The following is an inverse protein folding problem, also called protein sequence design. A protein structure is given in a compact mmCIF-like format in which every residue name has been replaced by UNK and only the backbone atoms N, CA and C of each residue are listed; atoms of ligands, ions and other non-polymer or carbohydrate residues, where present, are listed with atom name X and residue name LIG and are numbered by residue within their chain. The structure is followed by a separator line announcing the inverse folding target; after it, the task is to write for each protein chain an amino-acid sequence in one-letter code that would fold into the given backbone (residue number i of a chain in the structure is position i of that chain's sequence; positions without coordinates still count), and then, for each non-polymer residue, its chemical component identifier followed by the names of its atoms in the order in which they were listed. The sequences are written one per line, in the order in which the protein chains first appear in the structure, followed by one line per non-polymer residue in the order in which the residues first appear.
data_IF_594562707648
#
_entry.id   IF_594562707648
#
_cell.length_a   1.000
_cell.length_b   1.000
_cell.length_c   1.000
_cell.angle_alpha   90.00
_cell.angle_beta   90.00
_cell.angle_gamma   90.00
#
_symmetry.space_group_name_H-M   'P 1'
#
loop_
_entity.id
_entity.type
_entity.pdbx_description
1 polymer ?
#
# COMPACT_ATOMS: atom_id res chain seq x y z
N UNK A 1 14.42 -4.03 -6.30
CA UNK A 1 13.37 -4.93 -6.30
C UNK A 1 12.30 -4.48 -5.23
N UNK A 2 11.11 -3.95 -5.30
CA UNK A 2 10.47 -3.14 -4.36
C UNK A 2 8.81 -4.33 -3.95
N UNK A 3 8.87 -4.01 -2.61
CA UNK A 3 7.47 -4.93 -2.22
C UNK A 3 6.69 -3.99 -1.78
N UNK A 4 4.63 -4.65 -2.22
CA UNK A 4 4.22 -4.19 -1.95
C UNK A 4 2.63 -5.10 -0.85
N UNK A 5 1.93 -4.61 -0.22
CA UNK A 5 1.36 -5.44 0.60
C UNK A 5 -0.52 -5.00 1.10
N UNK A 6 -1.05 -5.59 0.48
CA UNK A 6 -2.61 -5.25 1.03
C UNK A 6 -3.66 -6.07 1.41
N UNK A 7 -3.89 -5.74 2.45
CA UNK A 7 -5.14 -6.54 3.14
C UNK A 7 -6.33 -5.77 3.40
N UNK A 8 -7.65 -6.23 3.17
CA UNK A 8 -8.75 -5.71 3.27
C UNK A 8 -9.16 -6.51 4.51
N UNK A 9 -9.36 -5.17 5.53
CA UNK A 9 -10.34 -6.16 6.62
C UNK A 9 -11.81 -5.36 6.24
N UNK A 10 -12.69 -5.86 7.60
CA UNK A 10 -14.21 -5.65 7.37
C UNK A 10 -14.94 -4.00 6.77
N UNK A 11 -14.03 -3.38 7.62
CA UNK A 11 -13.93 -1.88 7.79
C UNK A 11 -13.36 -0.94 7.33
N UNK A 12 -11.96 -1.81 6.99
CA UNK A 12 -10.60 -1.19 6.73
C UNK A 12 -9.86 -1.65 5.43
N UNK A 13 -8.76 -0.60 5.30
CA UNK A 13 -7.58 -1.55 3.93
C UNK A 13 -6.70 -1.04 4.67
N UNK A 14 -5.67 -2.23 4.84
CA UNK A 14 -4.07 -1.85 5.07
C UNK A 14 -3.39 -2.22 4.19
N UNK A 15 -3.03 -1.28 4.13
CA UNK A 15 -1.14 -1.18 3.05
C UNK A 15 0.03 -1.07 3.57
N UNK A 16 0.89 -1.54 3.06
CA UNK A 16 2.11 -1.38 3.54
C UNK A 16 2.80 -1.28 1.90
N UNK A 17 4.56 -0.59 2.18
CA UNK A 17 5.20 -0.67 1.01
C UNK A 17 6.70 -0.84 1.58
N UNK A 18 7.80 -1.36 0.81
CA UNK A 18 9.13 -0.78 1.47
C UNK A 18 9.53 0.34 1.48
N UNK A 19 10.72 0.89 2.33
CA UNK A 19 11.10 1.95 2.17
C UNK A 19 12.12 2.27 1.31
N UNK A 20 12.84 1.51 0.50
CA UNK A 20 13.84 1.19 -0.03
C UNK A 20 14.17 1.58 -1.35
N UNK A 21 14.72 2.44 -1.76
CA UNK A 21 15.47 2.75 -3.30
C UNK A 21 16.42 2.49 -3.68
N UNK A 22 16.76 1.20 -4.61
CA UNK A 22 18.11 0.96 -4.28
C UNK A 22 18.46 0.73 -6.06
N UNK A 23 19.68 1.29 -6.32
CA UNK A 23 19.87 1.28 -7.63
C UNK A 23 21.56 0.53 -7.45
N UNK A 24 21.64 -0.75 -8.59
CA UNK A 24 22.26 -1.72 -8.97
C UNK A 24 22.51 -2.83 -7.28
N UNK A 25 23.90 -2.22 -7.04
CA UNK A 25 23.81 -3.35 -5.51
C UNK A 25 23.67 -2.47 -4.58
N UNK A 26 23.37 -1.10 -4.57
CA UNK A 26 23.48 0.09 -3.46
C UNK A 26 22.32 0.88 -2.93
N UNK A 27 22.28 0.51 -1.60
CA UNK A 27 20.91 1.00 -0.73
C UNK A 27 20.86 2.83 -1.37
N UNK A 28 20.54 3.33 -2.11
CA UNK A 28 20.75 4.69 -2.25
C UNK A 28 19.48 5.75 -1.56
N UNK A 29 18.79 5.26 -1.07
CA UNK A 29 17.37 6.13 0.00
C UNK A 29 16.40 4.70 1.26
N UNK A 30 16.11 5.06 2.27
CA UNK A 30 16.18 4.09 3.38
C UNK A 30 14.27 4.63 3.54
N UNK A 31 14.09 5.85 3.27
CA UNK A 31 13.20 6.58 3.66
C UNK A 31 12.41 6.87 2.15
N UNK A 32 12.29 5.60 1.75
CA UNK A 32 11.86 6.26 0.30
C UNK A 32 10.06 5.81 0.23
N UNK A 33 9.23 7.25 0.42
CA UNK A 33 7.51 6.81 0.34
C UNK A 33 7.09 6.19 -1.07
N UNK A 34 6.29 5.11 -1.41
CA UNK A 34 5.84 4.81 -2.21
C UNK A 34 4.21 4.90 -2.52
N UNK A 35 3.52 5.29 -1.50
CA UNK A 35 2.37 5.87 -1.19
C UNK A 35 1.61 7.09 -1.90
N UNK A 36 1.23 7.35 -3.09
CA UNK A 36 0.46 8.39 -3.27
C UNK A 36 -1.31 8.36 -2.96
N UNK A 37 -0.99 9.71 -2.24
CA UNK A 37 -2.66 10.10 -1.52
C UNK A 37 -2.94 10.48 -3.40
N UNK A 38 -4.41 9.93 -3.09
CA UNK A 38 -5.26 10.46 -4.61
C UNK A 38 -6.20 10.99 -3.93
N UNK A 39 -7.13 11.18 -3.19
CA UNK A 39 -7.95 11.69 -2.29
C UNK A 39 -7.87 11.30 -0.84
N UNK A 40 -8.97 12.35 -0.20
CA UNK A 40 -9.02 11.59 1.31
C UNK A 40 -9.14 10.00 1.52
N UNK A 41 -9.63 9.39 0.60
CA UNK A 41 -10.30 8.11 0.60
C UNK A 41 -9.71 7.32 -0.01
N UNK A 42 -8.51 7.55 -0.77
CA UNK A 42 -7.95 6.44 -1.84
C UNK A 42 -6.43 6.66 -1.70
N UNK A 43 -5.69 5.92 -1.47
CA UNK A 43 -4.51 5.49 -1.81
C UNK A 43 -3.45 4.26 -2.92
N UNK A 44 -2.89 5.59 -3.45
CA UNK A 44 -2.68 4.28 -4.56
C UNK A 44 -0.80 4.07 -4.35
N UNK A 45 -0.82 2.35 -4.29
CA UNK A 45 1.17 2.25 -3.94
C UNK A 45 1.46 1.88 -5.48
N UNK A 46 2.40 2.43 -5.91
CA UNK A 46 3.41 1.70 -7.31
C UNK A 46 4.65 1.63 -6.99
N UNK A 47 4.31 0.86 -8.00
CA UNK A 47 6.17 0.11 -8.04
C UNK A 47 6.55 -0.66 -9.69
N UNK A 48 7.72 -0.45 -9.98
CA UNK A 48 8.10 -0.59 -10.99
C UNK A 48 9.14 0.22 -11.93
N UNK A 49 9.06 0.40 -12.99
CA UNK A 49 10.34 0.97 -13.70
C UNK A 49 10.34 2.12 -12.83
N UNK A 50 11.91 2.68 -12.77
CA UNK A 50 12.50 3.95 -12.60
C UNK A 50 11.99 5.22 -13.11
N UNK A 51 11.34 5.85 -12.72
CA UNK A 51 10.95 6.95 -13.38
C UNK A 51 9.61 7.13 -13.67
N UNK A 52 8.70 5.95 -14.29
CA UNK A 52 8.34 5.49 -14.78
C UNK A 52 6.69 5.93 -13.40
N UNK A 53 6.85 4.77 -12.69
CA UNK A 53 6.24 4.93 -11.32
C UNK A 53 5.78 6.50 -10.89
N UNK A 54 6.87 7.10 -10.84
CA UNK A 54 6.68 8.40 -10.54
C UNK A 54 5.46 9.05 -11.34
N UNK A 55 6.20 9.18 -12.37
CA UNK A 55 4.83 9.91 -13.45
C UNK A 55 3.73 9.64 -13.69
N UNK A 56 3.55 8.20 -13.75
CA UNK A 56 2.34 7.50 -14.01
C UNK A 56 1.58 7.73 -12.47
N UNK A 57 2.29 7.90 -11.26
CA UNK A 57 1.52 8.06 -10.03
C UNK A 57 0.97 9.11 -10.04
N UNK A 58 1.90 10.32 -10.61
CA UNK A 58 1.58 12.09 -9.76
C UNK A 58 0.12 12.28 -10.98
N UNK A 59 0.65 11.38 -12.54
CA UNK A 59 -0.85 12.13 -13.39
C UNK A 59 -1.96 11.33 -13.25
N UNK A 60 -1.99 10.28 -12.30
CA UNK A 60 -3.48 9.75 -11.66
C UNK A 60 -3.41 10.78 -11.11
N UNK A 61 -3.07 10.72 -10.11
CA UNK A 61 -3.34 12.04 -9.00
C UNK A 61 -3.59 12.91 -9.31
N UNK A 62 -3.12 13.91 -10.47
CA UNK A 62 -3.78 15.37 -10.64
C UNK A 62 -5.07 15.19 -11.76
N UNK A 63 -5.02 14.23 -12.17
CA UNK A 63 -6.66 14.03 -12.91
C UNK A 63 -7.67 13.32 -11.84
N UNK A 64 -7.74 12.57 -11.04
CA UNK A 64 -8.54 12.93 -10.00
C UNK A 64 -8.46 14.03 -9.29
N UNK A 65 -7.64 14.46 -8.87
CA UNK A 65 -7.87 16.10 -8.21
C UNK A 65 -8.71 17.17 -8.97
N UNK A 66 -7.94 17.07 -10.09
CA UNK A 66 -9.05 17.72 -11.40
C UNK A 66 -10.68 17.40 -11.02
N UNK A 67 -10.89 16.28 -11.15
CA UNK A 67 -12.16 15.35 -11.09
C UNK A 67 -12.82 15.92 -9.72
N UNK A 68 -12.39 16.07 -8.68
CA UNK A 68 -12.76 16.64 -7.45
C UNK A 68 -13.00 17.69 -7.52
N UNK A 69 -12.30 19.12 -7.89
CA UNK A 69 -12.20 20.07 -8.30
C UNK A 69 -13.51 20.92 -9.53
N UNK A 70 -13.90 19.80 -10.01
CA UNK A 70 -14.93 20.29 -11.51
C UNK A 70 -15.96 19.59 -10.66
N UNK A 71 -15.96 18.78 -10.06
CA UNK A 71 -17.43 18.01 -10.07
C UNK A 71 -18.18 18.40 -8.54
N UNK A 72 -17.36 18.89 -7.69
CA UNK A 72 -17.62 19.05 -6.21
C UNK A 72 -17.56 17.73 -5.22
N UNK A 73 -17.24 16.61 -5.92
CA UNK A 73 -16.83 15.06 -4.80
C UNK A 73 -16.55 14.63 -5.56
N UNK A 74 -15.89 13.77 -4.64
CA UNK A 74 -14.89 12.69 -4.99
C UNK A 74 -15.43 11.13 -5.26
N UNK A 75 -14.43 10.73 -6.47
CA UNK A 75 -14.47 10.01 -7.15
C UNK A 75 -14.78 8.37 -6.13
N UNK A 76 -15.01 7.25 -6.46
CA UNK A 76 -15.27 6.05 -5.75
C UNK A 76 -14.24 5.43 -5.87
N UNK A 77 -13.26 4.44 -5.14
CA UNK A 77 -11.91 3.74 -5.57
C UNK A 77 -12.13 2.53 -6.76
N UNK A 78 -13.43 2.31 -6.61
CA UNK A 78 -13.95 1.60 -7.72
C UNK A 78 -14.08 2.12 -8.96
N UNK A 79 -14.04 3.30 -9.36
CA UNK A 79 -14.08 4.46 -10.59
C UNK A 79 -12.81 4.84 -10.50
N UNK A 80 -11.89 4.65 -9.33
CA UNK A 80 -10.44 5.58 -9.53
C UNK A 80 -9.83 4.31 -10.16
N UNK A 81 -9.82 2.89 -9.54
CA UNK A 81 -9.21 1.79 -10.03
C UNK A 81 -9.82 1.53 -11.97
N UNK A 82 -10.63 1.47 -12.26
CA UNK A 82 -11.12 1.21 -13.72
C UNK A 82 -10.65 2.73 -14.21
N UNK A 83 -10.43 3.81 -13.78
CA UNK A 83 -10.10 4.89 -14.74
C UNK A 83 -8.24 4.64 -14.55
N UNK A 84 -7.44 4.28 -13.66
CA UNK A 84 -5.94 3.90 -13.25
C UNK A 84 -5.97 2.76 -14.31
N UNK A 85 -6.83 1.68 -14.44
CA UNK A 85 -7.07 0.78 -15.38
C UNK A 85 -7.00 1.09 -17.05
N UNK A 86 -7.22 2.02 -17.31
CA UNK A 86 -8.12 2.78 -18.48
C UNK A 86 -6.72 2.85 -19.17
N UNK A 87 -5.98 4.11 -18.31
CA UNK A 87 -4.92 4.52 -18.58
C UNK A 87 -4.19 3.68 -18.79
N UNK A 88 -3.75 3.06 -18.21
CA UNK A 88 -2.48 1.39 -18.69
C UNK A 88 -2.49 1.04 -19.57
N UNK A 89 -3.96 0.60 -20.21
CA UNK A 89 -4.36 0.22 -20.98
C UNK A 89 -3.69 1.15 -22.18
N UNK A 90 -4.22 2.21 -22.48
CA UNK A 90 -4.30 3.09 -23.90
C UNK A 90 -2.85 3.34 -23.90
N UNK A 91 -1.86 3.29 -22.93
CA UNK A 91 -0.57 3.06 -23.32
C UNK A 91 0.67 1.75 -23.40
N UNK A 92 -0.29 1.11 -22.69
CA UNK A 92 0.27 -0.72 -23.22
C UNK A 92 0.53 -0.59 -24.75
N UNK A 93 -0.47 -0.13 -25.83
CA UNK A 93 -0.06 -0.64 -27.15
C UNK A 93 0.31 0.81 -27.84
N UNK A 94 0.70 1.72 -27.26
CA UNK A 94 1.28 3.09 -27.57
C UNK A 94 3.04 2.80 -27.84
N UNK A 95 3.72 3.90 -27.96
CA UNK A 95 5.49 3.83 -28.13
C UNK A 95 5.75 3.86 -26.95
N UNK A 96 4.66 4.73 -25.87
CA UNK A 96 5.44 4.67 -24.43
C UNK A 96 4.76 3.82 -23.48
N UNK A 97 4.57 2.50 -23.55
CA UNK A 97 4.28 2.02 -22.70
C UNK A 97 4.74 1.81 -20.91
N UNK A 98 3.71 2.20 -20.11
CA UNK A 98 4.38 2.58 -18.60
C UNK A 98 4.55 1.18 -18.35
N UNK A 99 5.54 0.70 -17.46
CA UNK A 99 5.86 -0.37 -16.59
C UNK A 99 5.99 -0.75 -15.50
N UNK A 100 4.72 -0.50 -14.76
CA UNK A 100 3.74 -0.24 -13.42
C UNK A 100 3.45 -1.42 -12.87
N UNK A 101 2.96 -1.52 -11.79
CA UNK A 101 2.48 -2.77 -10.60
C UNK A 101 1.80 -1.54 -9.39
N UNK A 102 0.31 -1.90 -9.47
CA UNK A 102 -0.08 -0.87 -8.96
C UNK A 102 -1.06 -1.87 -7.56
N UNK A 103 -0.84 -1.24 -6.28
CA UNK A 103 -1.83 -1.68 -5.71
C UNK A 103 -2.93 -0.39 -5.23
N UNK A 104 -4.49 -0.67 -5.39
CA UNK A 104 -5.09 0.84 -5.25
C UNK A 104 -5.82 0.29 -4.20
N UNK A 105 -5.76 1.18 -2.99
CA UNK A 105 -6.81 1.06 -1.87
C UNK A 105 -7.86 2.05 -1.70
N UNK A 106 -9.00 1.82 -1.05
CA UNK A 106 -9.89 2.59 -1.04
C UNK A 106 -10.83 2.46 -0.03
N UNK A 107 -11.46 3.55 0.54
CA UNK A 107 -12.44 3.02 1.55
C UNK A 107 -13.83 4.25 0.94
N UNK A 108 -15.11 3.00 0.47
CA UNK A 108 -15.85 4.37 0.46
C UNK A 108 -17.09 3.79 1.69
N UNK A 109 -18.15 5.46 1.54
CA UNK A 109 -19.24 5.01 3.04
C UNK A 109 -19.98 4.04 2.48
N UNK A 110 -20.27 3.86 1.07
CA UNK A 110 -21.43 3.04 0.81
C UNK A 110 -21.25 1.80 0.43
N UNK A 111 -20.00 1.41 -0.33
CA UNK A 111 -19.70 -0.07 -0.62
C UNK A 111 -18.52 -0.31 -0.09
N UNK A 112 -17.82 -0.11 1.43
CA UNK A 112 -16.95 -0.41 1.95
C UNK A 112 -15.60 -0.33 1.96
N UNK A 113 -14.90 -0.67 1.95
CA UNK A 113 -13.41 -1.29 2.08
C UNK A 113 -12.94 -1.99 0.99
N UNK A 114 -12.12 -1.13 -0.08
CA UNK A 114 -11.53 -1.96 -1.76
C UNK A 114 -10.08 -2.05 -1.46
N UNK A 115 -10.13 -2.98 -1.88
CA UNK A 115 -8.45 -3.36 -2.37
C UNK A 115 -8.36 -3.95 -3.58
N UNK A 116 -7.88 -2.90 -4.77
CA UNK A 116 -7.47 -3.62 -6.13
C UNK A 116 -6.49 -3.61 -6.59
N UNK A 117 -5.82 -4.93 -7.01
CA UNK A 117 -4.91 -5.54 -7.29
C UNK A 117 -4.83 -4.98 -8.98
N UNK A 118 -3.46 -4.51 -9.81
CA UNK A 118 -3.42 -4.37 -10.93
C UNK A 118 -1.93 -4.95 -11.33
N UNK A 119 -1.63 -5.36 -12.59
CA UNK A 119 -0.66 -5.35 -13.24
C UNK A 119 -0.02 -4.42 -14.39
N UNK A 120 1.19 -4.97 -15.03
CA UNK A 120 1.65 -3.98 -15.46
C UNK A 120 1.34 -3.77 -17.23
N UNK A 121 0.38 -5.04 -17.39
CA UNK A 121 -0.56 -5.58 -18.14
C UNK A 121 -2.36 -5.03 -18.22
N UNK A 122 -2.59 -4.08 -17.21
CA UNK A 122 -3.65 -3.76 -17.23
C UNK A 122 -4.57 -4.28 -16.58
N UNK A 123 -4.43 -5.89 -16.13
CA UNK A 123 -5.48 -7.11 -15.33
C UNK A 123 -5.88 -6.05 -14.31
N UNK A 124 -7.47 -5.88 -13.86
CA UNK A 124 -7.70 -5.51 -12.62
C UNK A 124 -8.02 -6.57 -12.03
N UNK A 125 -8.00 -7.00 -11.05
CA UNK A 125 -8.84 -7.82 -9.71
C UNK A 125 -8.90 -7.15 -8.80
N UNK A 126 -9.92 -7.19 -8.07
CA UNK A 126 -10.61 -6.83 -6.88
C UNK A 126 -10.07 -7.97 -5.80
N UNK A 127 -9.14 -8.13 -4.96
CA UNK A 127 -8.55 -9.18 -4.12
C UNK A 127 -9.00 -8.57 -2.52
N UNK A 128 -9.41 -9.71 -1.63
CA UNK A 128 -9.31 -10.11 -0.34
C UNK A 128 -7.31 -9.26 0.50
N UNK A 129 -6.60 -9.98 -0.10
CA UNK A 129 -5.42 -9.35 -0.21
C UNK A 129 -4.52 -9.59 -1.41
N UNK A 130 -3.62 -8.43 -1.18
CA UNK A 130 -2.74 -8.63 -2.24
C UNK A 130 -0.96 -8.33 -2.30
N UNK A 131 -0.22 -8.68 -2.99
CA UNK A 131 1.00 -8.12 -3.15
C UNK A 131 1.84 -8.26 -4.57
N UNK A 132 2.60 -7.25 -4.22
CA UNK A 132 3.57 -6.88 -5.62
C UNK A 132 5.10 -7.42 -5.09
N UNK A 133 5.79 -7.80 -6.25
CA UNK A 133 7.00 -8.21 -5.93
C UNK A 133 7.53 -9.19 -5.41
N UNK A 134 8.87 -9.53 -5.58
CA UNK A 134 9.70 -11.18 -5.29
C UNK A 134 8.78 -11.37 -3.67
N UNK A 135 8.73 -10.65 -2.43
CA UNK A 135 8.34 -10.88 -1.63
C UNK A 135 6.97 -11.47 -1.29
N UNK A 136 6.10 -11.11 -2.59
CA UNK A 136 4.70 -11.97 -2.68
C UNK A 136 4.61 -12.96 -2.43
N UNK A 137 5.82 -13.82 -3.22
CA UNK A 137 5.89 -15.50 -2.93
C UNK A 137 5.87 -15.90 -1.85
N UNK A 138 6.09 -15.21 -1.03
CA UNK A 138 6.34 -15.95 0.85
C UNK A 138 5.43 -15.64 1.60
N UNK A 139 4.73 -14.21 1.43
CA UNK A 139 3.83 -13.71 1.82
C UNK A 139 2.03 -14.13 1.79
N UNK A 140 2.04 -14.52 0.81
CA UNK A 140 0.77 -14.91 0.19
C UNK A 140 0.68 -16.15 0.73
N UNK A 141 1.01 -17.18 0.94
CA UNK A 141 0.96 -18.59 1.80
C UNK A 141 0.89 -18.10 3.20
N UNK A 142 1.63 -17.28 3.26
CA UNK A 142 1.12 -16.88 5.42
C UNK A 142 -0.06 -16.41 5.07
N UNK A 143 -0.74 -15.01 4.55
CA UNK A 143 -1.64 -14.30 4.33
C UNK A 143 -3.06 -15.99 4.01
N UNK A 144 -2.73 -16.58 3.05
CA UNK A 144 -3.82 -17.49 2.85
C UNK A 144 -4.24 -18.67 4.01
N UNK A 145 -3.20 -18.69 4.81
CA UNK A 145 -2.96 -19.27 6.04
C UNK A 145 -3.89 -18.98 7.41
N UNK A 146 -4.02 -17.38 7.42
CA UNK A 146 -4.22 -16.51 9.06
C UNK A 146 -5.56 -15.64 7.86
N UNK A 147 -5.58 -15.74 7.01
CA UNK A 147 -6.66 -14.75 6.43
C UNK A 147 -8.17 -15.69 6.74
N UNK A 148 -9.06 -14.91 7.41
CA UNK A 148 -10.39 -15.60 7.12
C UNK A 148 -11.33 -14.95 6.68
N UNK A 149 -12.46 -14.90 5.87
CA UNK A 149 -13.74 -14.42 5.34
C UNK A 149 -14.33 -13.80 5.98
N UNK A 150 -14.10 -13.48 7.62
CA UNK A 150 -15.33 -12.46 8.66
C UNK A 150 -14.56 -11.64 8.88
N UNK A 151 -13.33 -11.14 7.77
CA UNK A 151 -12.13 -10.32 8.49
C UNK A 151 -11.49 -10.52 9.35
N UNK A 152 -10.40 -9.88 9.75
CA UNK A 152 -9.44 -9.74 10.77
C UNK A 152 -9.28 -8.49 11.80
N UNK A 153 -9.48 -9.37 13.01
CA UNK A 153 -9.18 -8.17 14.09
C UNK A 153 -7.94 -7.39 13.57
N UNK A 154 -8.29 -5.86 13.51
CA UNK A 154 -7.16 -4.87 13.98
C UNK A 154 -6.13 -5.06 14.50
N UNK A 155 -6.21 -5.50 15.66
CA UNK A 155 -4.97 -6.17 16.42
C UNK A 155 -4.11 -7.55 15.99
N UNK A 156 -5.00 -8.68 14.92
CA UNK A 156 -4.34 -9.50 14.65
C UNK A 156 -3.71 -9.52 13.12
N UNK A 157 -3.89 -8.51 12.49
CA UNK A 157 -3.74 -7.64 11.57
C UNK A 157 -2.39 -6.76 11.17
N UNK A 158 -2.44 -6.02 12.35
CA UNK A 158 -1.05 -5.87 13.26
C UNK A 158 0.04 -6.47 13.29
N UNK A 159 -0.43 -7.56 14.17
CA UNK A 159 0.22 -8.41 14.40
C UNK A 159 0.90 -9.60 13.37
N UNK A 160 0.21 -10.01 12.24
CA UNK A 160 0.82 -10.49 10.94
C UNK A 160 1.49 -10.04 10.26
N UNK A 161 1.06 -8.68 10.08
CA UNK A 161 2.21 -7.88 9.47
C UNK A 161 3.48 -7.37 9.81
N UNK A 162 3.75 -7.32 11.64
CA UNK A 162 4.90 -7.28 11.87
C UNK A 162 5.47 -8.29 11.98
N UNK A 163 5.20 -9.81 11.96
CA UNK A 163 5.55 -10.84 12.49
C UNK A 163 6.01 -11.65 10.58
N UNK A 164 5.35 -10.89 9.56
CA UNK A 164 5.80 -10.77 8.13
C UNK A 164 6.91 -9.97 7.92
N UNK A 165 6.87 -8.81 8.60
CA UNK A 165 8.57 -7.94 8.16
C UNK A 165 8.97 -8.78 9.18
N UNK A 166 9.22 -8.86 10.50
CA UNK A 166 10.03 -9.47 11.05
C UNK A 166 11.02 -10.97 10.46
N UNK A 167 10.04 -11.61 9.77
CA UNK A 167 10.20 -12.56 8.79
C UNK A 167 11.20 -12.27 7.83
N UNK A 168 10.72 -11.58 7.23
CA UNK A 168 11.58 -11.05 5.92
C UNK A 168 13.12 -10.09 5.86
N UNK A 169 12.88 -9.60 7.24
CA UNK A 169 14.38 -9.19 7.90
C UNK A 169 15.27 -9.87 8.20
N UNK A 170 14.64 -11.01 8.99
CA UNK A 170 15.02 -11.77 9.57
C UNK A 170 15.68 -12.87 8.86
N UNK A 171 14.99 -13.55 7.52
CA UNK A 171 15.38 -14.40 6.73
C UNK A 171 16.82 -13.86 5.92
N UNK A 172 17.23 -12.88 5.90
CA UNK A 172 17.74 -12.09 5.09
C UNK A 172 19.31 -11.34 6.02
N UNK A 173 19.15 -11.30 6.77
CA UNK A 173 20.20 -11.02 7.98
C UNK A 173 20.40 -11.81 9.70
N UNK A 174 20.57 -13.00 9.21
CA UNK A 174 21.51 -13.11 10.66
C UNK A 174 22.64 -13.20 10.96
N UNK A 175 23.29 -13.04 11.69
CA UNK A 175 22.87 -12.29 13.15
C UNK A 175 23.54 -11.24 14.14
N UNK A 176 23.53 -9.88 13.44
CA UNK A 176 24.01 -9.09 13.84
C UNK A 176 23.72 -7.98 13.36
N UNK A 177 23.08 -7.35 14.33
CA UNK A 177 22.87 -6.11 14.86
C UNK A 177 21.06 -5.55 15.05
N UNK A 178 21.27 -5.37 16.45
CA UNK A 178 19.40 -5.16 17.34
C UNK A 178 19.59 -3.92 17.46
N UNK A 179 19.50 -2.98 16.55
CA UNK A 179 18.77 -1.37 16.24
C UNK A 179 18.70 -0.85 15.15
N UNK A 180 17.19 -0.17 14.86
CA UNK A 180 16.78 -0.22 13.85
C UNK A 180 15.62 -0.49 13.58
N UNK A 181 14.75 -0.04 14.72
CA UNK A 181 12.75 0.26 14.28
C UNK A 181 12.77 1.52 13.97
N UNK A 182 12.75 1.45 12.58
CA UNK A 182 12.01 2.80 11.97
C UNK A 182 10.86 3.01 11.24
N UNK A 183 9.97 3.38 11.62
CA UNK A 183 8.63 3.87 11.40
C UNK A 183 7.89 3.27 10.37
N UNK A 184 7.04 2.57 10.52
CA UNK A 184 5.50 2.57 9.67
C UNK A 184 4.65 2.94 9.55
N UNK A 185 4.80 4.15 8.55
CA UNK A 185 3.61 5.29 8.28
C UNK A 185 2.08 4.30 8.54
N UNK A 186 1.38 4.71 9.32
CA UNK A 186 0.13 3.86 9.12
C UNK A 186 -1.02 5.02 8.95
N UNK A 187 -1.60 4.87 7.93
CA UNK A 187 -2.64 5.69 7.51
C UNK A 187 -4.17 4.68 7.25
N UNK A 188 -4.75 4.90 8.88
CA UNK A 188 -5.84 4.34 9.00
C UNK A 188 -6.98 5.23 8.38
N UNK A 189 -7.77 4.85 7.20
CA UNK A 189 -9.20 5.30 6.73
C UNK A 189 -10.23 4.69 7.32
N UNK A 190 -10.73 5.24 8.60
CA UNK A 190 -11.78 4.95 9.31
C UNK A 190 -12.88 6.13 9.37
N UNK A 191 -14.06 5.58 9.00
CA UNK A 191 -15.02 6.71 8.84
C UNK A 191 -15.91 7.30 9.96
N UNK A 192 -14.51 7.74 10.83
CA UNK A 192 -15.58 8.90 12.29
C UNK A 192 -13.52 9.36 13.42
N UNK A 193 -12.72 9.11 12.52
CA UNK A 193 -11.48 10.45 13.47
C UNK A 193 -11.39 11.45 12.59
N UNK A 194 -11.75 12.31 12.78
CA UNK A 194 -10.96 13.97 12.67
C UNK A 194 -10.05 13.80 14.01
N UNK A 195 -8.69 13.73 13.62
CA UNK A 195 -7.77 14.13 14.41
C UNK A 195 -6.33 14.36 13.48
N UNK A 196 -5.88 15.52 13.72
CA UNK A 196 -5.39 16.26 13.12
C UNK A 196 -3.48 15.67 12.79
N UNK A 197 -3.05 16.42 11.71
CA UNK A 197 -1.93 15.63 11.40
C UNK A 197 -0.79 15.54 12.75
N UNK A 198 -0.34 14.01 12.59
CA UNK A 198 0.54 13.83 13.85
C UNK A 198 2.20 13.95 13.00
N UNK A 199 2.98 14.92 12.45
CA UNK A 199 4.61 15.43 12.28
C UNK A 199 4.66 15.92 13.63
N UNK A 200 5.44 14.47 14.64
CA UNK A 200 6.37 15.33 15.51
C UNK A 200 7.10 13.83 16.12
N UNK A 201 8.63 14.11 16.01
CA UNK A 201 9.80 13.08 16.71
C UNK A 201 9.19 13.41 18.41
N UNK A 202 9.82 12.56 19.13
CA UNK A 202 10.38 12.11 20.15
C UNK A 202 9.30 12.36 21.46
N UNK A 203 8.83 11.30 22.23
CA UNK A 203 9.03 10.62 23.48
C UNK A 203 8.20 9.57 24.02
N UNK A 204 9.73 8.73 24.80
CA UNK A 204 8.87 7.97 26.12
C UNK A 204 8.93 6.27 25.44
N UNK A 205 9.04 5.00 26.14
CA UNK A 205 9.00 4.30 26.10
C UNK A 205 7.52 3.54 27.26
N UNK A 206 6.82 3.36 26.55
CA UNK A 206 5.68 2.59 27.55
C UNK A 206 5.58 0.86 27.57
N UNK A 207 6.26 0.79 28.75
CA UNK A 207 6.67 -1.09 29.61
C UNK A 207 5.36 -0.97 30.11
N UNK A 208 4.69 -2.32 29.62
CA UNK A 208 4.10 -3.26 30.22
C UNK A 208 2.82 -3.43 29.92
N UNK A 209 2.64 -4.53 29.40
CA UNK A 209 1.03 -5.50 29.27
C UNK A 209 1.06 -6.92 29.65
N UNK A 210 0.26 -6.88 30.82
CA UNK A 210 0.53 -8.36 31.53
C UNK A 210 -0.94 -9.03 30.88
N UNK A 211 -0.57 -10.29 30.77
CA UNK A 211 -1.26 -11.21 30.51
C UNK A 211 -1.82 -12.07 31.57
N UNK A 212 -3.31 -12.20 31.54
CA UNK A 212 -3.75 -12.96 32.26
C UNK A 212 -4.90 -14.09 31.09
#
# INVERSE_FOLDING_TARGET
MEYLIGIQGQDFVLVAADNVAAHSIVKMKQDQDKMFKLSDKILLLCVGEAGDTVQFAEYIQKNIQLYKMRNGYELSPTAAANFTRKNLADYLRSRTPYHVNLLLAGFDETDGPGLYYMDHLSALAKAPFAAHGHGAYLTLSILDRYYRPGGISLSLSLSLHLLLFLYFIGLIISPFSPLSASVAHYLLLHSSCRFPLFSLALSKPFTGFNIK
#
